data_IF_030824769458
#
_entry.id   IF_030824769458
#
_cell.length_a   1.000
_cell.length_b   1.000
_cell.length_c   1.000
_cell.angle_alpha   90.00
_cell.angle_beta   90.00
_cell.angle_gamma   90.00
#
_symmetry.space_group_name_H-M   'P 1'
#
loop_
_entity.id
_entity.type
_entity.pdbx_description
1 polymer ?
#
# COMPACT_ATOMS: atom_id res chain seq x y z
N UNK A 1 -57.66 -2.61 26.97
CA UNK A 1 -56.64 -1.71 28.07
C UNK A 1 -55.32 -2.30 28.40
N UNK A 2 -54.30 -1.79 27.64
CA UNK A 2 -53.23 -1.82 26.76
C UNK A 2 -51.81 -2.19 28.32
N UNK A 3 -51.09 -2.84 27.67
CA UNK A 3 -49.45 -2.74 27.24
C UNK A 3 -48.89 -2.37 28.03
N UNK A 4 -47.57 -2.96 28.47
CA UNK A 4 -46.67 -3.35 27.42
C UNK A 4 -45.47 -3.91 28.46
N UNK A 5 -45.23 -5.56 27.82
CA UNK A 5 -44.07 -5.93 28.15
C UNK A 5 -42.63 -5.76 27.19
N UNK A 6 -41.59 -4.75 27.47
CA UNK A 6 -40.57 -4.60 26.81
C UNK A 6 -39.71 -5.91 26.66
N UNK A 7 -39.76 -6.53 25.35
CA UNK A 7 -38.21 -6.93 25.00
C UNK A 7 -37.42 -6.19 24.50
N UNK A 8 -36.35 -6.25 25.62
CA UNK A 8 -35.21 -5.66 24.97
C UNK A 8 -34.08 -6.48 24.03
N UNK A 9 -34.65 -6.55 22.73
CA UNK A 9 -33.58 -7.52 22.06
C UNK A 9 -32.71 -6.09 21.50
N UNK A 10 -31.48 -6.47 21.98
CA UNK A 10 -30.05 -5.48 21.52
C UNK A 10 -29.59 -6.27 20.21
N UNK A 11 -30.53 -5.42 19.28
CA UNK A 11 -29.80 -5.91 17.66
C UNK A 11 -28.66 -4.80 17.92
N UNK A 12 -27.59 -5.72 18.04
CA UNK A 12 -26.38 -4.20 17.29
C UNK A 12 -26.20 -4.72 16.08
N UNK A 13 -26.39 -3.96 15.51
CA UNK A 13 -26.48 -2.78 14.20
C UNK A 13 -25.17 -3.00 14.00
N UNK A 14 -24.55 -3.93 13.37
CA UNK A 14 -23.07 -3.51 12.94
C UNK A 14 -23.40 -2.99 11.61
N UNK A 15 -22.80 -1.46 11.78
CA UNK A 15 -22.99 -0.45 11.06
C UNK A 15 -21.67 -0.92 10.60
N UNK A 16 -21.69 -1.57 9.16
CA UNK A 16 -20.38 -2.31 8.45
C UNK A 16 -21.06 -0.52 7.24
N UNK A 17 -20.21 0.83 8.03
CA UNK A 17 -20.60 1.85 7.28
C UNK A 17 -19.82 1.62 5.39
N UNK A 18 -20.38 2.03 4.46
CA UNK A 18 -20.44 1.83 3.34
C UNK A 18 -18.86 2.62 2.92
N UNK A 19 -18.09 2.09 2.70
CA UNK A 19 -16.46 2.71 2.77
C UNK A 19 -16.82 2.36 1.59
N UNK A 20 -16.99 3.54 0.49
CA UNK A 20 -17.15 3.82 -0.79
C UNK A 20 -15.29 4.13 -0.76
N UNK A 21 -14.45 2.91 -1.28
CA UNK A 21 -13.27 3.42 -1.77
C UNK A 21 -13.41 3.93 -3.21
N UNK A 22 -14.24 3.78 -3.91
CA UNK A 22 -14.33 3.95 -5.39
C UNK A 22 -14.86 5.36 -5.86
N UNK A 23 -14.44 5.88 -5.48
CA UNK A 23 -14.62 7.87 -5.68
C UNK A 23 -12.75 8.34 -5.80
N UNK A 24 -12.49 8.13 -7.26
CA UNK A 24 -10.89 8.59 -7.33
C UNK A 24 -11.45 10.06 -7.14
N UNK A 25 -10.26 10.65 -6.66
CA UNK A 25 -10.29 11.95 -6.63
C UNK A 25 -10.52 12.74 -8.35
N UNK A 26 -11.32 13.21 -8.69
CA UNK A 26 -11.94 13.69 -9.54
C UNK A 26 -11.15 15.28 -9.78
N UNK A 27 -10.05 15.10 -9.94
CA UNK A 27 -9.16 16.43 -10.19
C UNK A 27 -9.92 17.30 -11.66
N UNK A 28 -11.27 17.67 -11.73
CA UNK A 28 -11.74 18.54 -12.87
C UNK A 28 -10.98 19.41 -13.63
N UNK A 29 -10.39 19.12 -14.50
CA UNK A 29 -9.83 20.07 -15.98
C UNK A 29 -10.53 21.11 -15.63
N UNK A 30 -9.95 22.26 -15.16
CA UNK A 30 -10.35 23.42 -15.55
C UNK A 30 -10.03 23.64 -16.75
N UNK A 31 -11.46 24.22 -17.55
CA UNK A 31 -11.19 24.68 -19.30
C UNK A 31 -10.37 25.62 -18.83
N UNK A 32 -9.16 26.25 -20.20
CA UNK A 32 -8.50 27.23 -20.28
C UNK A 32 -9.45 28.36 -20.31
N UNK A 33 -8.58 29.37 -20.05
CA UNK A 33 -9.44 31.21 -19.93
C UNK A 33 -9.90 31.22 -21.27
N UNK A 34 -11.18 31.87 -21.56
CA UNK A 34 -11.34 32.23 -23.07
C UNK A 34 -10.31 33.59 -23.30
N UNK A 35 -9.83 33.30 -24.31
CA UNK A 35 -9.51 34.21 -24.85
C UNK A 35 -10.08 35.19 -25.15
N UNK A 36 -9.80 36.76 -24.36
CA UNK A 36 -10.63 37.66 -24.73
C UNK A 36 -9.93 37.97 -25.86
N UNK A 37 -10.87 38.10 -26.82
CA UNK A 37 -10.63 39.20 -28.29
C UNK A 37 -10.51 40.70 -28.13
N UNK A 38 -9.42 41.28 -28.29
CA UNK A 38 -9.71 42.65 -29.01
C UNK A 38 -9.73 43.04 -30.22
N UNK A 39 -10.82 43.56 -30.62
CA UNK A 39 -11.27 44.64 -31.51
C UNK A 39 -9.95 45.51 -32.12
N UNK A 40 -10.14 46.15 -33.51
CA UNK A 40 -8.69 46.77 -34.27
C UNK A 40 -8.66 48.39 -33.93
N UNK A 41 -7.15 48.58 -33.70
CA UNK A 41 -7.03 49.59 -34.09
C UNK A 41 -5.70 49.32 -35.80
N UNK A 42 -5.84 50.01 -36.28
CA UNK A 42 -5.32 50.42 -37.73
C UNK A 42 -3.77 51.38 -37.43
N UNK A 43 -3.42 51.14 -37.96
CA UNK A 43 -2.14 51.59 -38.95
C UNK A 43 -0.72 51.26 -39.19
N UNK A 44 -0.92 50.91 -40.66
CA UNK A 44 0.38 51.39 -41.90
C UNK A 44 2.05 51.53 -40.98
N UNK A 45 2.82 50.62 -41.38
CA UNK A 45 4.18 51.05 -41.43
C UNK A 45 4.53 50.09 -42.09
N UNK A 46 5.58 50.66 -43.56
CA UNK A 46 6.07 49.25 -44.52
C UNK A 46 7.34 49.44 -44.44
N UNK A 47 8.45 48.43 -45.11
CA UNK A 47 9.83 48.46 -44.80
C UNK A 47 10.15 47.12 -44.37
N UNK A 48 11.47 46.58 -44.79
CA UNK A 48 11.44 45.24 -46.08
C UNK A 48 12.46 44.45 -45.14
N UNK A 49 11.87 43.06 -45.76
CA UNK A 49 12.30 42.02 -45.43
C UNK A 49 14.04 42.09 -45.69
N UNK A 50 14.77 40.99 -44.66
CA UNK A 50 16.42 40.63 -45.49
C UNK A 50 16.00 39.17 -45.56
N UNK A 51 17.14 39.73 -47.21
CA UNK A 51 17.21 38.05 -47.73
C UNK A 51 17.59 36.70 -46.94
N UNK A 52 16.83 35.82 -46.68
CA UNK A 52 17.48 34.69 -46.00
C UNK A 52 18.10 33.56 -47.74
N UNK A 53 19.42 33.78 -47.11
CA UNK A 53 20.44 33.00 -48.32
C UNK A 53 20.23 31.29 -47.90
N UNK A 54 19.69 31.09 -49.29
CA UNK A 54 19.91 29.16 -48.79
C UNK A 54 20.90 28.33 -48.34
N UNK A 55 20.86 27.46 -47.50
CA UNK A 55 21.78 26.56 -47.07
C UNK A 55 21.21 25.55 -47.45
N UNK A 56 22.78 25.19 -48.41
CA UNK A 56 22.48 23.64 -49.34
C UNK A 56 22.42 22.49 -48.05
N UNK A 57 21.67 21.95 -48.25
CA UNK A 57 21.44 20.36 -47.27
C UNK A 57 22.50 19.59 -47.92
N UNK A 58 23.64 18.91 -47.45
CA UNK A 58 24.51 17.55 -47.69
C UNK A 58 23.80 16.51 -47.44
N UNK A 59 24.03 15.61 -48.48
CA UNK A 59 23.51 14.05 -49.11
C UNK A 59 24.30 13.21 -48.00
N UNK A 60 23.61 12.43 -47.78
CA UNK A 60 24.12 11.42 -46.44
C UNK A 60 25.41 10.79 -47.36
N UNK A 61 26.56 10.21 -46.59
CA UNK A 61 27.85 9.51 -46.61
C UNK A 61 27.21 7.98 -46.12
N UNK A 62 27.31 6.94 -47.32
CA UNK A 62 27.32 5.65 -47.09
C UNK A 62 28.17 5.37 -45.41
N UNK A 63 27.78 4.83 -44.08
CA UNK A 63 28.47 3.96 -43.84
C UNK A 63 28.71 3.09 -44.20
N UNK A 64 29.73 1.98 -44.29
CA UNK A 64 29.87 0.40 -44.51
C UNK A 64 29.35 -0.23 -43.14
N UNK A 65 29.17 -0.96 -43.33
CA UNK A 65 28.81 -2.21 -41.87
C UNK A 65 29.92 -2.89 -41.58
N UNK A 66 30.54 -3.18 -40.25
CA UNK A 66 31.20 -3.80 -39.71
C UNK A 66 31.53 -5.41 -39.59
N UNK A 67 32.25 -6.10 -39.72
CA UNK A 67 32.06 -7.57 -40.04
C UNK A 67 31.85 -8.22 -38.77
N UNK A 68 30.88 -9.43 -39.17
CA UNK A 68 30.92 -10.24 -38.31
C UNK A 68 31.48 -11.25 -37.20
N UNK A 69 31.14 -11.18 -36.04
CA UNK A 69 32.48 -12.18 -35.42
C UNK A 69 32.44 -13.35 -35.35
N UNK A 70 33.89 -14.15 -35.67
CA UNK A 70 33.70 -15.70 -35.44
C UNK A 70 32.83 -16.32 -34.41
N UNK A 71 32.56 -17.72 -34.93
CA UNK A 71 31.46 -18.16 -34.15
C UNK A 71 32.28 -19.37 -32.97
N UNK A 72 32.17 -19.11 -31.50
CA UNK A 72 33.31 -19.39 -30.36
C UNK A 72 32.82 -21.27 -30.96
N UNK A 73 33.86 -22.06 -30.73
CA UNK A 73 33.75 -23.37 -31.00
C UNK A 73 33.39 -24.15 -29.51
N UNK A 74 32.97 -25.51 -29.95
CA UNK A 74 32.47 -26.05 -28.74
C UNK A 74 33.90 -26.44 -28.01
N UNK A 75 33.30 -26.54 -26.57
CA UNK A 75 33.75 -27.74 -25.75
C UNK A 75 32.84 -27.74 -24.41
N UNK A 76 32.92 -28.75 -23.62
CA UNK A 76 31.75 -29.30 -22.68
C UNK A 76 31.64 -28.96 -21.52
N UNK A 77 30.57 -29.28 -20.65
CA UNK A 77 30.96 -29.94 -19.69
C UNK A 77 29.85 -28.62 -18.19
N UNK A 78 28.72 -28.36 -18.26
CA UNK A 78 28.46 -28.03 -17.14
C UNK A 78 26.89 -28.22 -16.91
N UNK A 79 26.71 -29.60 -17.44
CA UNK A 79 25.33 -30.27 -17.36
C UNK A 79 25.28 -31.19 -16.04
N UNK A 80 25.61 -30.87 -15.25
CA UNK A 80 25.48 -31.15 -13.99
C UNK A 80 24.94 -30.65 -12.53
N UNK A 81 24.12 -29.62 -12.42
CA UNK A 81 23.60 -29.20 -11.38
C UNK A 81 21.77 -29.20 -11.17
N UNK A 82 21.30 -29.34 -12.25
CA UNK A 82 19.86 -29.06 -12.35
C UNK A 82 18.99 -30.75 -12.67
N UNK A 83 19.14 -31.06 -11.71
CA UNK A 83 18.35 -32.65 -11.45
C UNK A 83 18.28 -33.19 -9.85
N UNK A 84 18.09 -31.58 -9.25
CA UNK A 84 17.06 -32.74 -8.00
C UNK A 84 16.11 -31.28 -7.27
N UNK A 85 14.82 -31.09 -7.92
CA UNK A 85 13.86 -30.19 -7.30
C UNK A 85 12.66 -30.39 -8.33
N UNK A 86 12.25 -31.70 -8.72
CA UNK A 86 10.87 -32.26 -9.14
C UNK A 86 10.52 -33.07 -8.16
N UNK A 87 10.19 -32.24 -7.11
CA UNK A 87 9.23 -32.96 -6.12
C UNK A 87 7.69 -32.12 -6.19
N UNK A 88 6.71 -33.28 -6.83
CA UNK A 88 5.38 -32.74 -6.78
C UNK A 88 4.69 -32.01 -5.72
N UNK A 89 4.06 -31.29 -5.42
CA UNK A 89 3.28 -30.65 -3.88
C UNK A 89 2.60 -31.26 -3.68
N UNK A 90 2.92 -32.98 -3.49
CA UNK A 90 2.01 -33.35 -2.20
C UNK A 90 1.76 -32.19 -0.70
N UNK A 91 0.33 -32.17 -0.65
CA UNK A 91 -0.53 -31.47 0.82
C UNK A 91 0.37 -32.35 1.63
N UNK A 92 1.25 -31.54 2.16
CA UNK A 92 2.08 -32.02 3.89
C UNK A 92 1.23 -30.87 4.36
N UNK A 93 0.37 -31.73 4.81
CA UNK A 93 -0.58 -30.89 6.25
C UNK A 93 0.34 -29.79 7.26
N UNK A 94 0.31 -28.63 6.47
CA UNK A 94 1.26 -27.74 7.32
C UNK A 94 0.41 -27.16 8.97
N UNK A 95 0.86 -28.06 9.65
CA UNK A 95 0.36 -27.81 10.97
C UNK A 95 -0.02 -26.23 11.10
N UNK A 96 -0.66 -26.18 11.86
CA UNK A 96 -1.61 -24.77 11.89
C UNK A 96 -0.57 -23.77 13.41
N UNK A 97 -0.11 -22.57 12.97
CA UNK A 97 0.23 -21.79 14.35
C UNK A 97 -0.59 -22.70 15.79
N UNK A 98 -0.02 -22.46 16.99
CA UNK A 98 -0.93 -22.37 18.25
C UNK A 98 -2.06 -21.55 18.35
N UNK A 99 -1.72 -20.07 18.20
CA UNK A 99 -3.25 -19.29 18.49
C UNK A 99 -4.16 -19.91 16.93
N UNK A 100 -3.91 -20.02 15.92
CA UNK A 100 -4.90 -20.64 15.00
C UNK A 100 -5.46 -22.02 15.49
N UNK A 101 -4.53 -22.91 16.06
CA UNK A 101 -5.04 -24.43 15.82
C UNK A 101 -5.87 -24.23 17.03
N UNK A 102 -5.76 -23.38 18.13
CA UNK A 102 -6.29 -23.31 19.53
C UNK A 102 -7.54 -22.53 19.07
N UNK A 103 -8.10 -21.93 18.10
CA UNK A 103 -9.67 -21.24 17.88
C UNK A 103 -10.40 -22.44 16.77
N UNK A 104 -9.50 -23.31 16.06
CA UNK A 104 -10.11 -24.06 15.03
C UNK A 104 -10.64 -25.30 16.09
N UNK A 105 -9.91 -25.80 17.08
CA UNK A 105 -10.05 -26.70 17.88
C UNK A 105 -10.82 -26.37 18.95
N UNK A 106 -10.64 -25.22 19.56
CA UNK A 106 -11.62 -24.92 20.48
C UNK A 106 -13.15 -24.33 20.51
N UNK A 107 -13.24 -23.55 19.42
CA UNK A 107 -14.63 -22.72 19.30
C UNK A 107 -15.00 -23.12 17.58
N UNK A 108 -14.45 -23.66 16.75
CA UNK A 108 -14.99 -23.89 15.18
C UNK A 108 -15.99 -25.23 15.66
N UNK A 109 -16.90 -25.23 14.89
CA UNK A 109 -17.94 -26.52 15.08
C UNK A 109 -17.29 -27.62 14.38
N UNK A 110 -17.18 -28.46 14.79
CA UNK A 110 -16.59 -29.98 14.25
C UNK A 110 -17.34 -29.81 12.28
N UNK A 111 -17.90 -30.12 12.20
CA UNK A 111 -18.27 -29.86 10.45
C UNK A 111 -17.98 -28.68 9.91
N UNK A 112 -17.40 -27.29 10.76
CA UNK A 112 -17.01 -26.75 9.81
C UNK A 112 -15.12 -26.49 10.01
N UNK A 113 -14.77 -27.06 10.83
CA UNK A 113 -13.57 -27.16 11.28
C UNK A 113 -12.34 -27.70 10.01
N UNK A 114 -12.53 -28.53 9.07
CA UNK A 114 -11.84 -28.98 7.98
C UNK A 114 -11.74 -27.37 6.43
N UNK A 115 -12.55 -26.88 6.69
CA UNK A 115 -12.97 -25.56 5.63
C UNK A 115 -12.12 -24.38 6.13
N UNK A 116 -12.19 -24.18 7.45
CA UNK A 116 -12.06 -23.51 8.59
C UNK A 116 -10.08 -23.45 8.40
N UNK A 117 -9.68 -25.00 8.86
CA UNK A 117 -8.59 -24.89 8.79
C UNK A 117 -7.77 -24.97 7.54
N UNK A 118 -7.96 -25.55 6.43
CA UNK A 118 -7.93 -25.33 5.32
C UNK A 118 -7.77 -23.50 4.79
N UNK A 119 -9.13 -22.94 5.16
CA UNK A 119 -8.50 -21.29 4.89
C UNK A 119 -8.06 -21.10 5.81
N UNK A 120 -7.37 -20.71 7.31
CA UNK A 120 -6.53 -20.37 7.29
C UNK A 120 -4.56 -21.16 7.00
N UNK A 121 -4.68 -22.42 6.52
CA UNK A 121 -3.50 -23.04 6.38
C UNK A 121 -3.11 -22.20 4.63
N UNK A 122 -3.97 -21.68 3.99
CA UNK A 122 -3.59 -21.18 2.82
C UNK A 122 -3.48 -19.55 2.79
N UNK A 123 -4.27 -18.95 4.03
CA UNK A 123 -4.10 -17.38 3.89
C UNK A 123 -2.41 -17.40 4.57
N UNK A 124 -2.32 -18.53 5.41
CA UNK A 124 -0.78 -18.41 6.37
C UNK A 124 0.21 -18.53 5.24
N UNK A 125 -0.35 -19.60 4.09
CA UNK A 125 0.83 -20.10 3.34
C UNK A 125 0.84 -18.62 2.37
N UNK A 126 0.20 -18.24 1.76
CA UNK A 126 0.42 -16.86 1.25
C UNK A 126 1.51 -15.61 1.87
N UNK A 127 0.72 -15.72 3.25
CA UNK A 127 1.63 -14.94 3.97
C UNK A 127 3.17 -15.07 4.12
N UNK A 128 3.33 -16.44 4.09
CA UNK A 128 4.85 -17.29 4.41
C UNK A 128 5.70 -16.27 3.06
N UNK A 129 4.42 -16.60 1.99
CA UNK A 129 5.37 -16.01 0.57
C UNK A 129 5.74 -14.78 0.78
N UNK A 130 4.69 -13.71 0.93
CA UNK A 130 5.26 -12.50 1.25
C UNK A 130 6.43 -12.10 1.90
N UNK A 131 6.39 -12.77 3.21
CA UNK A 131 7.56 -12.76 4.17
C UNK A 131 8.93 -12.64 3.74
N UNK A 132 9.04 -14.04 2.55
CA UNK A 132 9.82 -14.10 1.66
C UNK A 132 10.32 -12.81 0.93
N UNK A 133 8.95 -12.55 -0.02
CA UNK A 133 9.53 -10.91 -0.81
C UNK A 133 9.98 -10.50 0.37
N UNK A 134 9.40 -9.92 1.66
CA UNK A 134 10.02 -9.06 2.76
C UNK A 134 11.56 -8.93 3.09
N UNK A 135 11.73 -10.37 2.51
CA UNK A 135 13.41 -10.62 3.18
C UNK A 135 14.35 -10.29 2.15
N UNK A 136 13.79 -10.19 1.22
CA UNK A 136 14.11 -9.91 -0.39
C UNK A 136 14.50 -8.37 -0.65
N UNK A 137 13.21 -7.89 -0.48
CA UNK A 137 13.31 -5.89 -0.49
C UNK A 137 14.24 -5.70 0.52
N UNK A 138 14.49 -6.21 1.48
CA UNK A 138 15.10 -5.52 2.79
C UNK A 138 16.81 -5.90 1.98
N UNK A 139 17.35 -7.28 1.43
CA UNK A 139 18.66 -7.17 1.02
C UNK A 139 19.09 -5.86 -0.16
N UNK A 140 20.40 -5.61 0.26
CA UNK A 140 21.19 -4.22 -0.69
C UNK A 140 21.08 -4.60 -1.68
N UNK A 141 20.78 -5.59 -2.58
CA UNK A 141 21.24 -6.31 -3.92
C UNK A 141 19.69 -6.29 -4.61
N UNK A 142 19.55 -5.94 -5.50
CA UNK A 142 18.58 -5.88 -6.96
C UNK A 142 18.09 -7.76 -6.62
N UNK A 143 17.14 -8.29 -6.63
CA UNK A 143 16.24 -9.47 -6.78
C UNK A 143 15.12 -9.75 -7.31
N UNK A 144 15.31 -10.41 -8.24
CA UNK A 144 14.00 -10.72 -8.64
C UNK A 144 12.52 -11.14 -8.11
N UNK A 145 12.26 -10.55 -7.36
CA UNK A 145 10.24 -10.65 -6.42
C UNK A 145 9.93 -10.79 -7.41
N UNK A 146 9.46 -10.83 -8.88
CA UNK A 146 8.35 -11.02 -10.13
C UNK A 146 7.80 -12.55 -9.56
N UNK A 147 8.73 -13.66 -9.95
CA UNK A 147 8.27 -15.04 -9.63
C UNK A 147 7.46 -15.24 -8.08
N UNK A 148 8.05 -14.41 -7.29
CA UNK A 148 7.36 -14.52 -5.72
C UNK A 148 6.03 -14.00 -5.82
N UNK A 149 5.75 -12.72 -6.61
CA UNK A 149 4.31 -12.51 -6.75
C UNK A 149 3.39 -13.13 -7.09
N UNK A 150 3.99 -13.67 -8.38
CA UNK A 150 3.41 -14.93 -9.24
C UNK A 150 2.84 -16.22 -8.01
N UNK A 151 3.51 -15.98 -7.46
CA UNK A 151 3.17 -17.50 -6.09
C UNK A 151 1.75 -16.93 -5.72
N UNK A 152 2.50 -16.08 -4.89
CA UNK A 152 1.23 -15.16 -3.99
C UNK A 152 0.09 -14.83 -4.89
N UNK A 153 -0.13 -14.23 -6.27
CA UNK A 153 -1.22 -14.21 -6.86
C UNK A 153 -2.06 -15.41 -7.44
N UNK A 154 -1.29 -16.63 -7.94
CA UNK A 154 -1.68 -18.54 -7.99
C UNK A 154 -1.97 -18.69 -6.74
N UNK A 155 -1.33 -18.53 -5.31
CA UNK A 155 -2.56 -18.96 -3.59
C UNK A 155 -3.20 -18.37 -3.62
N UNK A 156 -3.38 -17.01 -3.68
CA UNK A 156 -4.75 -16.08 -3.59
C UNK A 156 -5.68 -16.21 -4.64
N UNK A 157 -5.59 -16.75 -5.79
CA UNK A 157 -6.23 -17.35 -6.63
C UNK A 157 -7.12 -18.55 -6.22
N UNK A 158 -6.45 -19.22 -5.91
CA UNK A 158 -6.77 -20.37 -5.35
C UNK A 158 -7.39 -20.95 -3.69
N UNK A 159 -7.00 -19.90 -3.06
CA UNK A 159 -7.95 -19.58 -1.98
C UNK A 159 -9.06 -18.60 -2.17
N UNK A 160 -9.11 -17.84 -3.14
CA UNK A 160 -10.59 -17.45 -3.59
C UNK A 160 -11.62 -18.15 -4.43
N UNK A 161 -10.97 -19.26 -4.96
CA UNK A 161 -11.98 -20.48 -5.41
C UNK A 161 -12.46 -21.36 -4.66
N UNK A 162 -11.16 -21.90 -3.73
CA UNK A 162 -12.24 -22.70 -2.42
C UNK A 162 -12.89 -22.01 -1.75
N UNK A 163 -12.63 -20.22 -1.05
CA UNK A 163 -13.64 -19.88 -0.88
C UNK A 163 -15.09 -19.16 -1.66
N UNK A 164 -14.93 -19.25 -2.64
CA UNK A 164 -16.50 -19.28 -3.62
C UNK A 164 -17.14 -19.97 -3.94
N UNK A 165 -16.60 -21.68 -3.79
CA UNK A 165 -17.15 -22.54 -3.67
C UNK A 165 -17.53 -23.10 -2.21
N UNK A 166 -16.86 -22.71 -1.14
CA UNK A 166 -17.91 -23.04 0.07
C UNK A 166 -19.12 -22.04 -0.08
N UNK A 167 -19.16 -21.00 -0.39
CA UNK A 167 -19.90 -19.51 -0.17
C UNK A 167 -21.16 -20.40 -1.30
N UNK A 168 -20.94 -20.61 -2.96
CA UNK A 168 -21.96 -20.92 -3.41
C UNK A 168 -22.41 -22.53 -3.60
N UNK A 169 -21.70 -23.43 -2.93
CA UNK A 169 -21.85 -24.98 -3.49
C UNK A 169 -22.92 -25.55 -2.58
N UNK A 170 -23.35 -24.68 -1.99
CA UNK A 170 -24.91 -25.54 -1.35
C UNK A 170 -24.73 -26.07 0.22
N UNK A 171 -23.59 -25.97 0.56
CA UNK A 171 -23.40 -25.99 2.03
C UNK A 171 -23.67 -25.34 3.12
N UNK A 172 -24.73 -25.32 4.11
CA UNK A 172 -25.43 -24.65 4.70
C UNK A 172 -24.79 -24.79 5.97
N UNK A 173 -24.19 -23.76 5.77
CA UNK A 173 -23.01 -22.27 6.45
C UNK A 173 -23.84 -21.68 7.29
N UNK A 174 -23.93 -21.59 8.71
CA UNK A 174 -24.19 -20.10 9.64
C UNK A 174 -24.36 -18.78 8.92
N UNK A 175 -24.98 -18.76 9.51
CA UNK A 175 -25.02 -16.85 8.48
C UNK A 175 -24.15 -16.31 8.56
N UNK A 176 -23.73 -15.91 9.91
CA UNK A 176 -22.59 -15.73 10.43
C UNK A 176 -21.35 -15.79 9.38
N UNK A 177 -20.69 -16.98 9.24
CA UNK A 177 -19.83 -17.95 8.86
C UNK A 177 -19.88 -17.74 7.64
N UNK A 178 -20.86 -17.36 6.82
CA UNK A 178 -21.20 -16.99 4.98
C UNK A 178 -20.82 -15.80 4.64
N UNK A 179 -21.63 -14.75 5.25
CA UNK A 179 -21.15 -13.37 5.13
C UNK A 179 -19.94 -13.30 6.06
N UNK A 180 -19.12 -13.99 6.73
CA UNK A 180 -17.41 -13.61 6.93
C UNK A 180 -16.79 -13.99 5.35
N UNK A 181 -17.15 -15.69 5.21
CA UNK A 181 -16.64 -15.74 3.88
C UNK A 181 -16.54 -15.15 2.45
N UNK A 182 -18.13 -14.68 2.70
CA UNK A 182 -18.47 -13.72 1.61
C UNK A 182 -17.50 -12.52 1.46
N UNK A 183 -17.72 -11.38 2.73
CA UNK A 183 -16.73 -10.53 2.53
C UNK A 183 -15.61 -10.32 1.90
N UNK A 184 -15.11 -11.81 3.06
CA UNK A 184 -13.40 -12.57 2.68
C UNK A 184 -13.25 -12.20 1.12
N UNK A 185 -14.12 -13.22 0.36
CA UNK A 185 -14.13 -13.37 -1.08
C UNK A 185 -13.88 -11.88 -1.98
N UNK A 186 -14.87 -10.98 -1.55
CA UNK A 186 -15.08 -10.00 -2.06
C UNK A 186 -13.86 -9.34 -1.77
N UNK A 187 -13.25 -8.89 -0.78
CA UNK A 187 -12.09 -7.69 -0.11
C UNK A 187 -10.51 -8.38 -1.12
N UNK A 188 -10.55 -10.00 -0.78
CA UNK A 188 -9.70 -10.44 -1.13
C UNK A 188 -9.56 -10.28 -3.23
N UNK A 189 -10.76 -10.57 -3.81
CA UNK A 189 -10.78 -10.20 -5.33
C UNK A 189 -10.96 -8.90 -5.67
N UNK A 190 -10.70 -8.07 -4.91
CA UNK A 190 -10.63 -6.17 -5.22
C UNK A 190 -9.13 -6.04 -4.89
N UNK A 191 -8.58 -6.71 -3.80
CA UNK A 191 -7.14 -5.83 -3.97
C UNK A 191 -6.33 -6.71 -4.52
N UNK A 192 -6.64 -8.04 -4.67
CA UNK A 192 -5.76 -8.42 -6.16
C UNK A 192 -5.91 -7.78 -7.73
N UNK A 193 -7.57 -7.40 -7.92
CA UNK A 193 -7.40 -6.54 -8.77
C UNK A 193 -6.83 -5.25 -8.99
N UNK A 194 -6.52 -4.60 -7.65
CA UNK A 194 -6.35 -3.67 -7.64
C UNK A 194 -4.61 -3.67 -7.84
N UNK A 195 -4.03 -4.63 -7.11
CA UNK A 195 -2.48 -4.95 -6.89
C UNK A 195 -1.88 -5.31 -8.45
N UNK A 196 -2.86 -6.32 -8.73
CA UNK A 196 -2.32 -7.00 -9.90
C UNK A 196 -2.52 -6.30 -11.53
N UNK A 197 -3.78 -5.84 -11.74
CA UNK A 197 -4.09 -5.29 -13.02
C UNK A 197 -4.32 -3.49 -12.92
N UNK A 198 -4.58 -3.03 -12.21
CA UNK A 198 -4.87 -1.48 -11.59
C UNK A 198 -3.13 -0.93 -11.31
N UNK A 199 -2.35 -0.81 -10.42
CA UNK A 199 -1.57 -0.33 -9.82
C UNK A 199 -0.01 -1.00 -10.42
N UNK A 200 -0.13 -2.12 -10.21
CA UNK A 200 1.00 -2.70 -11.19
C UNK A 200 1.05 -4.05 -11.93
N UNK A 201 0.75 -3.36 -13.09
CA UNK A 201 0.44 -4.61 -14.34
C UNK A 201 1.38 -5.22 -14.89
N UNK A 202 1.43 -6.13 -14.47
CA UNK A 202 2.55 -7.32 -15.00
C UNK A 202 3.80 -7.24 -13.96
N UNK A 203 3.43 -7.17 -12.91
CA UNK A 203 4.34 -7.56 -11.63
C UNK A 203 4.90 -8.27 -11.55
N UNK A 204 4.67 -9.52 -12.11
CA UNK A 204 4.86 -10.81 -12.78
C UNK A 204 6.18 -10.65 -13.90
N UNK A 205 6.02 -10.22 -14.44
CA UNK A 205 6.81 -9.93 -15.92
C UNK A 205 8.16 -8.97 -15.21
N UNK A 206 9.41 -9.49 -15.46
CA UNK A 206 10.47 -9.78 -15.21
C UNK A 206 11.68 -8.68 -16.03
N UNK A 207 10.78 -8.74 -17.46
CA UNK A 207 10.88 -7.51 -18.50
C UNK A 207 10.93 -6.21 -17.70
N UNK A 208 9.81 -6.05 -17.03
CA UNK A 208 9.42 -4.92 -16.43
C UNK A 208 9.82 -4.58 -15.01
N UNK A 209 10.90 -3.51 -15.09
CA UNK A 209 11.83 -2.89 -14.10
C UNK A 209 10.53 -2.58 -13.58
N UNK A 210 10.28 -2.84 -11.75
CA UNK A 210 9.71 -2.13 -10.69
C UNK A 210 10.89 -1.66 -10.01
N UNK A 211 10.71 -0.19 -8.96
CA UNK A 211 11.04 0.30 -8.15
C UNK A 211 11.16 -0.30 -6.93
N UNK A 212 12.57 -0.79 -6.70
CA UNK A 212 12.06 -1.53 -5.07
C UNK A 212 10.37 -1.14 -4.07
N UNK A 213 10.72 0.26 -3.64
CA UNK A 213 9.25 1.32 -3.45
C UNK A 213 7.93 0.36 -3.92
N UNK A 214 8.10 0.29 -5.54
CA UNK A 214 6.20 0.13 -6.13
C UNK A 214 6.20 -1.39 -5.46
N UNK A 215 6.87 -2.46 -5.32
CA UNK A 215 7.45 -3.83 -4.88
C UNK A 215 6.94 -3.89 -3.28
N UNK A 216 7.86 -3.05 -2.41
CA UNK A 216 7.21 -3.07 -1.16
C UNK A 216 5.92 -2.52 -0.79
N UNK A 217 5.15 -1.36 -1.96
CA UNK A 217 3.90 -1.09 -1.56
C UNK A 217 2.99 -1.86 -2.11
N UNK A 218 3.56 -2.78 -3.07
CA UNK A 218 2.39 -3.86 -3.41
C UNK A 218 2.81 -4.98 -2.41
N UNK A 219 3.58 -5.57 -2.03
CA UNK A 219 3.68 -6.35 -1.04
C UNK A 219 3.08 -6.11 0.48
N UNK A 220 2.84 -4.72 0.92
CA UNK A 220 2.39 -4.04 1.94
C UNK A 220 0.85 -3.95 2.08
N UNK A 221 0.32 -3.60 0.82
CA UNK A 221 -0.92 -3.91 0.49
C UNK A 221 -1.47 -5.51 0.45
N UNK A 222 -1.17 -6.31 -0.02
CA UNK A 222 -1.46 -7.71 -0.05
C UNK A 222 -1.16 -8.68 1.43
N UNK A 223 -0.02 -7.91 1.98
CA UNK A 223 0.14 -8.45 3.76
C UNK A 223 -0.80 -7.91 4.53
N UNK A 224 -1.30 -6.89 4.14
CA UNK A 224 -2.16 -6.22 5.21
C UNK A 224 -3.69 -6.83 4.94
N UNK A 225 -4.12 -6.80 3.64
CA UNK A 225 -5.57 -7.70 2.83
C UNK A 225 -5.18 -9.12 3.64
N UNK A 226 -4.23 -9.69 3.44
CA UNK A 226 -4.77 -11.48 4.00
C UNK A 226 -4.38 -11.49 5.46
N UNK A 227 -3.87 -10.61 6.15
CA UNK A 227 -3.22 -10.63 7.40
C UNK A 227 -4.61 -10.20 8.18
N UNK A 228 -5.55 -9.02 7.31
CA UNK A 228 -6.75 -8.81 8.28
C UNK A 228 -7.98 -9.93 7.84
N UNK A 229 -8.17 -10.67 6.59
CA UNK A 229 -8.78 -11.37 6.43
C UNK A 229 -8.91 -12.83 7.59
N UNK A 230 -7.68 -12.81 7.73
CA UNK A 230 -7.25 -13.66 8.95
C UNK A 230 -7.54 -13.70 10.51
N UNK A 231 -7.43 -11.91 10.38
CA UNK A 231 -8.03 -11.54 12.08
C UNK A 231 -9.82 -12.14 11.69
N UNK A 232 -10.15 -11.04 10.66
CA UNK A 232 -11.53 -11.28 10.30
C UNK A 232 -12.49 -12.16 10.60
N UNK A 233 -12.16 -13.37 10.01
CA UNK A 233 -12.20 -14.77 9.81
C UNK A 233 -11.87 -15.42 11.54
N UNK A 234 -11.12 -15.21 12.60
CA UNK A 234 -11.01 -15.50 13.18
C UNK A 234 -11.72 -15.13 14.46
N UNK A 235 -12.52 -13.61 14.53
CA UNK A 235 -13.18 -13.24 14.82
C UNK A 235 -14.29 -13.61 14.59
N UNK A 236 -14.89 -14.23 13.87
CA UNK A 236 -16.26 -14.67 13.04
C UNK A 236 -16.23 -16.19 14.30
N UNK A 237 -15.42 -16.77 15.01
CA UNK A 237 -15.50 -17.77 15.71
C UNK A 237 -15.12 -17.07 17.59
N UNK A 238 -14.18 -15.90 17.29
CA UNK A 238 -14.00 -15.46 19.06
C UNK A 238 -13.93 -13.82 18.56
N UNK A 239 -14.75 -13.03 18.80
CA UNK A 239 -14.80 -11.68 18.73
C UNK A 239 -13.65 -11.16 19.48
N UNK A 240 -12.89 -12.02 20.61
CA UNK A 240 -11.90 -11.64 21.43
C UNK A 240 -10.43 -11.38 21.11
N UNK A 241 -10.36 -11.79 20.15
CA UNK A 241 -9.24 -12.40 19.09
C UNK A 241 -8.72 -10.97 18.32
N UNK A 242 -7.60 -10.56 19.07
CA UNK A 242 -6.94 -9.46 17.81
C UNK A 242 -5.92 -9.86 17.13
N UNK A 243 -5.42 -8.93 16.20
CA UNK A 243 -4.34 -9.39 15.26
C UNK A 243 -2.80 -9.50 15.83
N UNK A 244 -2.88 -8.62 17.25
CA UNK A 244 -1.43 -8.75 17.88
C UNK A 244 -1.34 -10.50 18.93
N UNK A 245 -2.68 -11.32 18.69
CA UNK A 245 -2.45 -12.91 19.35
C UNK A 245 -2.26 -13.59 18.67
N UNK A 246 -2.49 -13.68 17.23
CA UNK A 246 -2.66 -14.39 15.56
C UNK A 246 -0.87 -14.24 15.40
N UNK A 247 -0.69 -12.71 15.67
CA UNK A 247 0.84 -12.13 14.31
C UNK A 247 1.32 -11.18 15.29
N UNK A 248 3.29 -11.85 15.08
CA UNK A 248 4.35 -11.33 16.06
C UNK A 248 4.58 -9.71 15.72
N UNK A 249 4.43 -9.93 14.19
CA UNK A 249 4.89 -8.57 13.12
C UNK A 249 3.62 -7.33 13.50
N UNK A 250 2.54 -7.78 14.27
CA UNK A 250 1.46 -6.53 14.16
C UNK A 250 1.41 -5.86 15.54
N UNK A 251 2.08 -5.84 16.40
CA UNK A 251 2.78 -5.34 17.50
C UNK A 251 3.67 -4.24 17.13
N UNK A 252 4.21 -5.06 16.29
CA UNK A 252 5.39 -4.15 15.96
C UNK A 252 4.90 -3.40 15.01
N UNK A 253 3.98 -3.30 13.85
CA UNK A 253 3.34 -2.31 13.34
C UNK A 253 2.10 -1.39 13.54
N UNK A 254 1.59 -1.42 15.19
CA UNK A 254 0.99 -0.70 15.74
C UNK A 254 1.82 0.14 16.33
N UNK A 255 2.65 0.07 16.74
CA UNK A 255 3.85 0.63 17.75
C UNK A 255 4.49 1.86 17.00
N UNK A 256 4.92 1.07 15.21
CA UNK A 256 5.46 1.83 14.51
C UNK A 256 3.89 2.89 14.14
N UNK A 257 2.94 2.82 14.01
CA UNK A 257 2.08 3.60 13.51
C UNK A 257 2.08 4.56 14.61
N UNK A 258 1.91 4.15 15.86
CA UNK A 258 1.69 5.30 16.70
C UNK A 258 2.89 6.22 16.82
N UNK A 259 4.16 5.50 17.26
CA UNK A 259 5.25 6.99 16.99
C UNK A 259 5.13 7.14 15.80
N UNK A 260 4.74 6.91 15.11
CA UNK A 260 4.40 8.13 13.61
C UNK A 260 3.56 8.85 13.22
N UNK A 261 2.37 8.61 14.37
CA UNK A 261 1.31 9.15 14.64
C UNK A 261 2.03 10.63 15.36
N UNK A 262 2.37 10.23 16.74
CA UNK A 262 3.03 11.47 18.02
C UNK A 262 4.02 11.85 17.07
N UNK A 263 4.53 11.28 16.35
CA UNK A 263 6.26 12.48 15.35
C UNK A 263 5.34 12.71 14.76
N UNK A 264 4.34 12.67 13.69
CA UNK A 264 3.95 13.85 12.90
C UNK A 264 3.20 14.91 13.63
N UNK A 265 2.30 14.70 14.79
CA UNK A 265 1.59 15.79 15.24
C UNK A 265 2.80 16.66 15.96
N UNK A 266 3.95 16.30 16.51
CA UNK A 266 4.80 17.12 16.92
C UNK A 266 5.46 17.83 16.30
N UNK A 267 5.90 17.25 15.18
CA UNK A 267 6.39 18.26 13.87
C UNK A 267 5.29 19.12 13.37
N UNK A 268 4.19 18.56 12.88
CA UNK A 268 2.84 19.65 13.19
C UNK A 268 2.77 21.10 13.83
N UNK A 269 2.90 20.61 15.13
CA UNK A 269 3.03 21.86 16.55
C UNK A 269 4.63 22.57 15.89
N UNK A 270 5.55 22.23 15.32
CA UNK A 270 6.86 22.81 15.55
C UNK A 270 6.75 23.71 14.13
N UNK A 271 5.91 23.21 13.31
CA UNK A 271 5.90 24.01 11.75
C UNK A 271 5.39 24.79 12.18
N UNK A 272 3.50 24.95 12.76
CA UNK A 272 2.86 26.19 12.91
C UNK A 272 3.27 27.21 13.94
N UNK A 273 4.19 26.63 15.21
CA UNK A 273 4.97 27.07 16.15
C UNK A 273 6.13 28.63 14.88
N UNK A 274 6.85 27.66 14.12
CA UNK A 274 7.48 28.54 13.25
C UNK A 274 7.08 29.32 12.43
N UNK A 275 5.99 28.89 11.82
CA UNK A 275 5.45 29.79 10.91
C UNK A 275 5.38 30.94 11.47
N UNK A 276 4.35 31.41 12.81
CA UNK A 276 4.39 32.33 13.45
C UNK A 276 5.25 33.15 14.43
N UNK A 277 6.64 32.89 13.79
CA UNK A 277 7.68 33.40 14.45
C UNK A 277 8.73 33.88 13.54
N UNK A 278 8.93 35.24 14.22
CA UNK A 278 10.47 35.77 12.86
C UNK A 278 11.96 35.51 13.52
N UNK A 279 11.77 34.33 14.66
CA UNK A 279 12.84 33.83 15.33
C UNK A 279 13.65 33.03 14.98
N UNK A 280 14.98 32.91 13.79
CA UNK A 280 15.83 32.65 12.93
C UNK A 280 16.03 31.20 14.26
N UNK A 281 16.54 30.78 15.22
CA UNK A 281 16.79 29.91 15.95
C UNK A 281 15.58 28.92 16.04
N UNK A 282 14.32 28.90 16.08
CA UNK A 282 13.38 28.38 15.70
C UNK A 282 13.35 27.76 14.31
N UNK A 283 13.66 28.26 13.24
CA UNK A 283 13.52 27.86 12.12
C UNK A 283 14.54 26.85 12.08
N UNK A 284 15.64 27.20 12.65
CA UNK A 284 16.80 26.53 12.55
C UNK A 284 16.36 25.00 13.30
N UNK A 285 16.04 24.96 14.61
CA UNK A 285 15.34 24.18 14.74
C UNK A 285 14.28 22.82 14.38
N UNK A 286 13.42 23.75 13.53
CA UNK A 286 12.84 23.07 12.77
C UNK A 286 13.00 22.34 11.53
N UNK A 287 14.33 22.82 10.68
CA UNK A 287 15.45 22.22 9.79
C UNK A 287 15.72 20.74 10.25
N UNK A 288 16.59 21.29 11.78
CA UNK A 288 16.65 19.78 12.27
C UNK A 288 16.06 18.45 12.62
N UNK A 289 14.97 19.02 13.16
CA UNK A 289 13.81 18.07 13.45
C UNK A 289 13.34 17.25 12.34
N UNK A 290 13.06 18.05 11.33
CA UNK A 290 12.64 17.51 9.58
C UNK A 290 13.83 16.48 9.47
N UNK A 291 15.17 16.77 8.99
CA UNK A 291 16.03 15.83 8.94
C UNK A 291 16.10 14.78 9.89
N UNK A 292 16.00 14.49 11.09
CA UNK A 292 15.90 13.74 12.29
C UNK A 292 14.73 12.52 11.45
N UNK A 293 13.13 13.10 11.24
CA UNK A 293 12.23 12.34 11.16
C UNK A 293 13.33 12.10 9.97
N UNK A 294 13.54 12.71 8.77
CA UNK A 294 13.28 11.92 7.59
C UNK A 294 14.52 10.57 7.63
N UNK A 295 15.25 10.93 8.87
CA UNK A 295 16.17 9.41 8.62
C UNK A 295 15.98 8.75 9.89
N UNK A 296 14.45 9.03 10.44
CA UNK A 296 14.36 8.04 11.69
C UNK A 296 12.56 7.44 11.63
N UNK A 297 12.12 8.03 11.44
CA UNK A 297 10.64 7.74 11.02
C UNK A 297 9.54 7.97 9.81
N UNK A 298 10.35 8.65 8.83
CA UNK A 298 9.94 8.27 7.66
C UNK A 298 9.79 7.05 6.82
N UNK A 299 10.52 6.09 7.48
CA UNK A 299 10.38 4.98 6.88
C UNK A 299 8.81 4.01 7.37
N UNK A 300 8.34 4.65 8.28
CA UNK A 300 6.92 4.33 8.98
C UNK A 300 5.71 4.96 7.88
N UNK A 301 6.08 6.10 7.16
CA UNK A 301 5.27 6.18 5.93
C UNK A 301 4.87 5.43 4.70
N UNK A 302 3.71 5.38 4.35
CA UNK A 302 3.83 4.43 2.90
C UNK A 302 4.45 4.85 1.80
N UNK A 303 4.94 4.09 1.41
CA UNK A 303 6.06 4.89 0.07
C UNK A 303 5.71 5.64 -0.65
N UNK A 304 4.19 5.68 -0.98
CA UNK A 304 3.57 6.69 -2.18
C UNK A 304 4.05 8.37 -1.39
N UNK A 305 3.60 8.36 0.10
CA UNK A 305 4.00 9.66 0.70
C UNK A 305 5.28 10.32 0.91
N UNK A 306 6.39 9.25 0.81
CA UNK A 306 8.13 9.25 0.88
C UNK A 306 8.06 10.70 -0.10
N UNK A 307 7.82 10.39 -1.76
CA UNK A 307 7.86 11.71 -2.01
C UNK A 307 7.83 13.11 -2.00
N UNK A 308 6.25 13.03 -1.60
CA UNK A 308 5.90 14.31 -1.15
C UNK A 308 6.25 15.03 0.00
N UNK A 309 6.81 13.85 1.19
CA UNK A 309 7.12 15.04 2.46
C UNK A 309 8.76 14.73 2.29
N UNK A 310 9.48 14.46 1.46
CA UNK A 310 10.94 14.59 1.26
C UNK A 310 11.25 15.71 0.16
N UNK A 311 10.38 16.42 -0.71
CA UNK A 311 10.54 17.70 -1.42
C UNK A 311 9.70 19.00 -0.45
N UNK A 312 8.82 18.55 0.26
CA UNK A 312 8.69 19.27 1.40
C UNK A 312 9.84 19.14 2.53
N UNK A 313 10.00 18.72 2.89
CA UNK A 313 11.36 18.60 3.75
C UNK A 313 12.72 19.73 2.61
N UNK A 314 13.31 19.43 1.42
CA UNK A 314 13.76 20.03 0.87
C UNK A 314 13.27 21.52 0.30
N UNK A 315 12.15 21.84 0.21
CA UNK A 315 11.66 23.08 0.05
C UNK A 315 11.51 24.00 1.42
N UNK A 316 11.29 23.38 2.65
CA UNK A 316 11.72 24.03 3.62
C UNK A 316 13.07 24.61 3.90
N UNK A 317 14.12 23.71 3.61
CA UNK A 317 15.38 23.84 3.46
C UNK A 317 15.83 24.85 2.92
N UNK A 318 15.60 24.57 1.35
CA UNK A 318 16.18 25.84 0.77
C UNK A 318 15.39 27.16 0.66
N UNK A 319 14.03 26.84 1.61
CA UNK A 319 13.68 28.21 2.14
C UNK A 319 14.32 28.85 2.91
N UNK A 320 14.66 28.25 4.04
CA UNK A 320 15.25 28.47 5.27
C UNK A 320 16.69 29.32 5.33
N UNK A 321 17.59 28.60 4.11
CA UNK A 321 18.79 29.07 3.54
C UNK A 321 18.66 30.60 2.50
N UNK A 322 18.05 30.45 1.62
CA UNK A 322 17.73 31.46 0.88
C UNK A 322 16.53 32.66 2.13
N UNK A 323 16.20 32.76 2.96
CA UNK A 323 15.54 33.06 3.75
C UNK A 323 14.48 34.12 2.79
N UNK A 324 13.72 33.65 2.29
CA UNK A 324 12.88 33.98 1.24
C UNK A 324 11.75 32.85 1.57
N UNK A 325 10.55 33.36 1.33
CA UNK A 325 8.93 32.78 1.27
C UNK A 325 8.95 31.29 2.15
N UNK A 326 9.64 31.30 3.59
CA UNK A 326 9.42 30.28 4.37
C UNK A 326 8.21 30.37 4.96
N UNK A 327 7.88 31.37 5.00
CA UNK A 327 6.43 31.36 5.58
C UNK A 327 5.55 30.52 5.30
N UNK A 328 5.39 30.80 3.60
CA UNK A 328 4.50 30.20 2.76
C UNK A 328 4.58 29.14 2.51
N UNK A 329 5.89 28.66 2.26
CA UNK A 329 6.29 26.90 2.35
C UNK A 329 5.94 26.13 3.53
N UNK A 330 6.37 27.04 4.91
CA UNK A 330 5.64 26.07 5.96
C UNK A 330 4.33 26.00 6.18
N UNK A 331 2.96 27.37 5.47
CA UNK A 331 1.74 27.28 5.55
C UNK A 331 1.26 25.93 4.68
N UNK A 332 1.89 25.60 3.64
CA UNK A 332 1.69 24.52 2.67
C UNK A 332 1.69 23.20 3.09
N UNK A 333 3.19 23.10 3.30
CA UNK A 333 3.66 22.08 4.93
C UNK A 333 2.84 21.52 5.24
N UNK A 334 2.22 22.55 6.67
CA UNK A 334 1.35 22.44 7.48
C UNK A 334 0.05 21.76 6.99
N UNK A 335 -0.36 22.13 6.16
CA UNK A 335 -1.62 21.83 5.33
C UNK A 335 -1.45 19.76 4.67
N UNK A 336 -0.45 19.96 4.15
CA UNK A 336 0.08 18.82 4.24
C UNK A 336 0.16 17.49 5.29
N UNK A 337 0.87 17.93 5.90
CA UNK A 337 1.18 16.99 7.25
C UNK A 337 -0.55 16.88 7.87
N UNK A 338 -1.22 18.24 7.76
CA UNK A 338 -2.63 17.78 8.35
C UNK A 338 -3.34 16.40 7.89
N UNK A 339 -3.64 16.53 6.46
CA UNK A 339 -3.80 15.71 5.62
C UNK A 339 -3.29 14.26 5.86
N UNK A 340 -1.56 14.33 6.12
CA UNK A 340 -1.39 12.71 6.20
C UNK A 340 -1.30 12.54 7.83
N UNK A 341 -1.57 13.05 8.84
CA UNK A 341 -2.03 12.64 10.19
C UNK A 341 -3.11 11.67 9.90
N UNK A 342 -4.02 12.79 9.27
CA UNK A 342 -5.40 12.43 9.22
C UNK A 342 -5.23 10.78 8.64
N UNK A 343 -4.97 10.98 7.31
CA UNK A 343 -4.44 9.06 6.64
C UNK A 343 -3.65 8.33 7.60
N UNK A 344 -3.04 8.74 8.45
CA UNK A 344 -1.81 7.71 9.39
C UNK A 344 -3.40 7.14 10.33
N UNK A 345 -4.03 8.06 10.81
CA UNK A 345 -4.98 8.33 11.88
C UNK A 345 -5.98 6.93 11.56
N UNK A 346 -6.00 7.02 9.96
CA UNK A 346 -7.21 6.01 9.90
C UNK A 346 -7.08 4.62 9.50
N UNK A 347 -5.34 4.53 9.84
CA UNK A 347 -4.59 3.18 10.28
C UNK A 347 -5.60 2.25 10.78
N UNK A 348 -5.79 1.17 10.36
CA UNK A 348 -6.70 0.32 11.48
C UNK A 348 -5.50 -0.25 12.76
N UNK A 349 -4.69 -0.22 12.79
CA UNK A 349 -3.91 -0.47 13.89
C UNK A 349 -3.74 0.64 14.92
N UNK A 350 -4.47 2.00 14.52
CA UNK A 350 -4.39 2.92 15.51
C UNK A 350 -6.50 2.97 16.32
N UNK A 351 -7.11 2.12 15.58
CA UNK A 351 -8.42 2.22 15.66
C UNK A 351 -8.79 1.08 16.88
N UNK A 352 -7.81 -0.03 17.05
CA UNK A 352 -8.41 -0.46 18.35
C UNK A 352 -7.84 -0.26 19.34
N UNK A 353 -6.95 0.79 19.33
CA UNK A 353 -6.45 1.74 20.71
C UNK A 353 -7.31 2.71 20.69
N UNK A 354 -7.71 3.48 19.65
CA UNK A 354 -8.71 4.10 20.21
C UNK A 354 -10.30 4.12 20.58
N UNK A 355 -10.78 2.63 20.08
CA UNK A 355 -11.86 1.95 21.33
C UNK A 355 -11.61 2.04 22.35
N UNK A 356 -10.49 1.22 22.70
CA UNK A 356 -10.18 0.44 23.76
C UNK A 356 -9.96 1.72 25.32
N UNK A 357 -9.23 2.90 24.77
CA UNK A 357 -9.13 4.27 25.38
C UNK A 357 -10.49 5.20 25.17
N UNK A 358 -11.68 4.79 24.82
CA UNK A 358 -12.77 5.40 25.01
C UNK A 358 -13.81 4.61 25.46
N UNK A 359 -13.54 2.94 25.92
CA UNK A 359 -13.88 2.25 26.87
C UNK A 359 -13.53 2.67 28.45
N UNK A 360 -12.40 2.93 28.72
CA UNK A 360 -11.87 2.92 29.77
C UNK A 360 -11.75 4.11 30.46
N UNK A 361 -12.11 5.36 29.60
CA UNK A 361 -12.84 6.87 29.86
C UNK A 361 -14.13 6.60 30.16
N UNK A 362 -15.09 5.62 29.88
CA UNK A 362 -16.63 5.49 29.85
C UNK A 362 -16.85 4.97 31.10
N UNK A 363 -15.89 4.87 31.61
CA UNK A 363 -16.22 3.60 33.17
C UNK A 363 -15.98 5.00 34.53
#
# INVERSE_FOLDING_TARGET
>A
MSDTTADNEFVVEIDLGELDWSTPARWEESPPPAAQTPAPESASNETPAPEFESNETPAPQAVNPPPPPPPPSDLPEAAELAAESTAAPGQAARELPPAFAEIVTSRVPVNLRELISATFARLLGTLGTLAVIEDTLTQPRAVSTGPLFEDVRAQSAALLAQITEAVSGGTRLPRRVHEVLDGMRFVIGHELTKVFRQEFPGLADESRAYKRADLSRAYGLLHNCLQQTAVTLAQAFNPRVTGEQLFEDYRAKVQNSFTLYHELHSLLQRVSTAEGSSGILLKHSLVRHLEHFREETMHFLFYRDWGAFARYVDDVKHAFEAMEDFELVLHEFAQYLSTLIHHVGMREALRGVQAHAAEDAGE
#
